data_IF_552822670757
#
_entry.id   IF_552822670757
#
_cell.length_a   1.000
_cell.length_b   1.000
_cell.length_c   1.000
_cell.angle_alpha   90.00
_cell.angle_beta   90.00
_cell.angle_gamma   90.00
#
_symmetry.space_group_name_H-M   'P 1'
#
loop_
_entity.id
_entity.type
_entity.pdbx_description
1 polymer ?
#
# COMPACT_ATOMS: atom_id res chain seq x y z
N UNK A 1 7.87 7.76 -20.86
CA UNK A 1 7.48 7.58 -19.62
C UNK A 1 8.05 6.48 -18.86
N UNK A 2 8.89 6.98 -17.85
CA UNK A 2 10.07 6.00 -17.31
C UNK A 2 8.57 4.84 -16.26
N UNK A 3 9.01 3.80 -16.95
CA UNK A 3 8.48 3.12 -15.87
C UNK A 3 8.24 3.43 -14.62
N UNK A 4 9.42 3.22 -13.53
CA UNK A 4 9.57 3.77 -12.33
C UNK A 4 9.02 5.03 -12.02
N UNK A 5 8.23 6.01 -12.47
CA UNK A 5 7.72 7.39 -12.49
C UNK A 5 6.39 7.05 -11.43
N UNK A 6 5.59 5.49 -12.01
CA UNK A 6 4.24 5.03 -11.89
C UNK A 6 4.70 4.26 -10.13
N UNK A 7 5.48 3.18 -10.11
CA UNK A 7 5.44 2.32 -9.06
C UNK A 7 6.18 3.12 -7.73
N UNK A 8 7.22 4.73 -8.19
CA UNK A 8 7.26 5.82 -7.15
C UNK A 8 6.29 6.46 -7.02
N UNK A 9 5.59 6.88 -8.09
CA UNK A 9 4.00 7.28 -8.00
C UNK A 9 3.27 6.65 -6.64
N UNK A 10 3.49 5.37 -6.51
CA UNK A 10 2.17 4.38 -5.51
C UNK A 10 3.09 4.29 -4.40
N UNK A 11 3.78 4.64 -4.06
CA UNK A 11 4.91 4.33 -3.14
C UNK A 11 5.06 6.18 -2.67
N UNK A 12 5.00 6.72 -3.05
CA UNK A 12 4.65 8.44 -2.95
C UNK A 12 3.26 8.16 -2.09
N UNK A 13 1.76 7.79 -2.90
CA UNK A 13 0.47 8.52 -2.68
C UNK A 13 0.64 7.40 -1.68
N UNK A 14 0.76 6.23 -1.53
CA UNK A 14 0.55 5.59 -0.09
C UNK A 14 0.95 5.84 1.22
N UNK A 15 2.44 6.65 1.33
CA UNK A 15 3.05 7.78 2.08
C UNK A 15 2.19 9.06 2.35
N UNK A 16 1.12 9.59 1.60
CA UNK A 16 0.75 10.60 1.71
C UNK A 16 -0.38 10.17 0.75
N UNK A 17 -1.11 9.50 1.53
CA UNK A 17 -2.78 9.22 1.01
C UNK A 17 -3.69 10.63 0.51
N UNK A 18 -3.98 11.63 1.49
CA UNK A 18 -4.35 12.86 1.11
C UNK A 18 -4.32 13.83 -0.18
N UNK A 19 -3.11 13.63 -0.23
CA UNK A 19 -2.60 14.21 -1.71
C UNK A 19 -3.34 13.27 -2.82
N UNK A 20 -3.63 11.81 -2.77
CA UNK A 20 -3.86 10.98 -4.31
C UNK A 20 -5.70 10.68 -3.93
N UNK A 21 -5.95 11.27 -3.45
CA UNK A 21 -7.48 11.27 -3.22
C UNK A 21 -8.01 9.88 -2.40
N UNK A 22 -7.18 9.76 -1.51
CA UNK A 22 -7.12 8.34 -0.31
C UNK A 22 -7.36 6.92 -0.97
N UNK A 23 -7.17 5.91 0.09
CA UNK A 23 -7.00 4.50 -0.15
C UNK A 23 -7.57 4.02 -1.59
N UNK A 24 -9.16 4.55 -1.24
CA UNK A 24 -9.80 3.70 -2.78
C UNK A 24 -9.53 4.15 -3.62
N UNK A 25 -8.74 5.33 -4.19
CA UNK A 25 -7.95 5.81 -5.31
C UNK A 25 -6.79 5.05 -5.58
N UNK A 26 -5.85 5.24 -4.19
CA UNK A 26 -4.46 4.19 -4.45
C UNK A 26 -4.81 3.22 -5.07
N UNK A 27 -6.12 1.71 -4.09
CA UNK A 27 -6.11 0.79 -4.68
C UNK A 27 -6.61 0.30 -6.15
N UNK A 28 -7.49 1.21 -6.64
CA UNK A 28 -8.18 1.57 -8.35
C UNK A 28 -6.48 1.57 -9.50
N UNK A 29 -5.98 2.77 -8.44
CA UNK A 29 -4.25 2.83 -8.96
C UNK A 29 -3.62 1.73 -9.62
N UNK A 30 -3.05 0.89 -8.52
CA UNK A 30 -2.67 0.09 -8.27
C UNK A 30 -3.16 -1.31 -9.07
N UNK A 31 -4.33 -1.38 -9.09
CA UNK A 31 -5.04 -2.21 -10.32
C UNK A 31 -5.12 -2.44 -11.81
N UNK A 32 -4.89 -1.24 -12.26
CA UNK A 32 -4.98 -0.39 -13.40
C UNK A 32 -3.51 -0.61 -13.84
N UNK A 33 -2.35 -0.01 -12.49
CA UNK A 33 -1.74 -0.14 -13.42
C UNK A 33 -0.47 -1.41 -13.58
N UNK A 34 -1.53 -2.72 -12.72
CA UNK A 34 -1.06 -4.32 -12.93
C UNK A 34 -0.99 -4.62 -13.97
N UNK A 35 -2.40 -4.25 -15.09
CA UNK A 35 -2.66 -4.21 -16.01
C UNK A 35 -1.56 -3.60 -17.28
N UNK A 36 -0.69 -2.76 -16.70
CA UNK A 36 0.24 -2.07 -17.53
C UNK A 36 1.66 -2.25 -17.56
N UNK A 37 2.33 -3.38 -17.46
CA UNK A 37 3.73 -3.47 -17.08
C UNK A 37 4.81 -3.18 -16.08
N UNK A 38 3.53 -3.48 -14.78
CA UNK A 38 3.81 -2.30 -13.68
C UNK A 38 4.84 -3.62 -12.68
N UNK A 39 5.61 -2.72 -12.12
CA UNK A 39 7.25 -4.11 -11.83
C UNK A 39 6.85 -3.43 -10.01
N UNK A 40 6.15 -4.25 -9.82
CA UNK A 40 6.57 -4.79 -8.14
C UNK A 40 8.39 -4.61 -7.50
N UNK A 41 8.82 -5.40 -8.46
CA UNK A 41 10.41 -5.42 -7.90
C UNK A 41 11.15 -3.70 -7.95
N UNK A 42 10.52 -3.22 -8.71
CA UNK A 42 10.82 -1.54 -8.69
C UNK A 42 9.97 -1.03 -7.80
N UNK A 43 8.79 -1.18 -6.97
CA UNK A 43 8.15 -0.84 -5.73
C UNK A 43 8.82 -0.95 -4.59
N UNK A 44 9.25 -2.63 -4.23
CA UNK A 44 10.45 -3.34 -3.45
C UNK A 44 11.55 -2.34 -3.28
N UNK A 45 12.11 -1.97 -4.70
CA UNK A 45 13.46 -0.74 -4.49
C UNK A 45 13.32 0.41 -3.85
N UNK A 46 12.05 0.74 -4.05
CA UNK A 46 11.56 2.21 -3.67
C UNK A 46 11.22 2.20 -2.02
N UNK A 47 10.34 1.20 -1.27
CA UNK A 47 10.30 0.67 -0.38
C UNK A 47 11.89 0.44 0.70
N UNK A 48 12.58 0.21 -0.13
CA UNK A 48 14.15 0.03 0.44
C UNK A 48 14.78 1.20 1.04
N UNK A 49 14.04 2.16 0.51
CA UNK A 49 14.89 3.53 0.88
C UNK A 49 14.49 4.48 1.98
N UNK A 50 15.42 5.08 2.78
CA UNK A 50 15.13 5.05 4.04
C UNK A 50 13.87 6.08 4.16
N UNK A 51 13.81 6.89 3.53
CA UNK A 51 12.31 8.00 3.65
C UNK A 51 11.14 7.10 3.01
N UNK A 52 10.47 6.30 2.62
CA UNK A 52 9.61 5.31 2.04
C UNK A 52 9.21 4.38 3.10
N UNK A 53 9.65 4.46 4.65
CA UNK A 53 9.07 3.28 5.76
C UNK A 53 8.18 2.99 6.14
N UNK A 54 7.15 4.20 5.88
CA UNK A 54 5.73 4.51 6.29
C UNK A 54 4.87 4.04 5.58
N UNK A 55 5.16 3.77 3.87
CA UNK A 55 4.32 3.47 2.74
C UNK A 55 4.87 1.65 3.21
N UNK A 56 5.74 1.18 3.45
CA UNK A 56 6.24 -0.22 3.78
C UNK A 56 4.79 -1.12 4.05
N UNK A 57 4.56 -0.73 5.12
CA UNK A 57 3.54 -1.55 6.12
C UNK A 57 1.89 -1.80 4.96
N UNK A 58 1.35 -0.56 4.82
CA UNK A 58 0.05 -0.11 4.40
C UNK A 58 0.64 -1.14 2.59
N UNK A 59 1.55 -0.81 1.71
CA UNK A 59 1.91 -1.39 0.53
C UNK A 59 1.61 -2.85 0.78
N UNK A 60 2.52 -3.49 1.66
CA UNK A 60 2.37 -5.44 2.09
C UNK A 60 1.53 -5.64 2.39
N UNK A 61 0.65 -4.96 2.93
CA UNK A 61 -0.79 -5.26 3.14
C UNK A 61 -2.11 -5.39 1.92
N UNK A 62 -1.55 -4.50 1.52
CA UNK A 62 -2.74 -3.77 0.25
C UNK A 62 -2.12 -5.10 -1.03
N UNK A 63 -1.08 -5.57 -1.16
CA UNK A 63 -0.48 -6.50 -1.93
C UNK A 63 -1.35 -7.71 -1.73
N UNK A 64 -1.30 -8.13 -0.61
CA UNK A 64 -1.70 -9.43 0.26
C UNK A 64 -3.35 -9.53 -0.30
N UNK A 65 -3.63 -8.19 0.20
CA UNK A 65 -5.45 -8.11 0.37
C UNK A 65 -6.11 -8.32 -1.80
N UNK A 66 -4.64 -7.68 -2.24
CA UNK A 66 -4.73 -7.92 -4.27
C UNK A 66 -4.73 -9.31 -4.65
N UNK A 67 -4.17 -10.12 -3.44
CA UNK A 67 -3.02 -10.81 -4.62
C UNK A 67 -2.23 -11.11 -5.08
N UNK A 68 -1.51 -10.03 -5.01
CA UNK A 68 -0.46 -9.84 -5.73
C UNK A 68 1.03 -10.51 -5.40
N UNK A 69 1.67 -10.51 -5.87
CA UNK A 69 3.03 -11.60 -5.39
C UNK A 69 3.96 -10.24 -5.50
N UNK A 70 3.87 -9.62 -4.33
CA UNK A 70 5.24 -8.96 -3.94
C UNK A 70 6.68 -9.47 -3.70
N UNK A 71 7.29 -8.79 -4.36
CA UNK A 71 8.85 -9.57 -4.01
C UNK A 71 9.37 -9.44 -3.22
N UNK A 72 10.12 -10.23 -1.92
CA UNK A 72 11.00 -9.78 -1.01
C UNK A 72 10.04 -9.59 0.11
N UNK A 73 8.52 -9.71 -0.02
CA UNK A 73 7.67 -9.62 1.08
C UNK A 73 8.30 -10.09 2.40
N UNK A 74 8.39 -11.13 2.28
CA UNK A 74 8.80 -11.70 3.91
C UNK A 74 10.43 -10.69 3.99
N UNK A 75 11.23 -10.77 3.62
CA UNK A 75 11.98 -9.27 4.04
C UNK A 75 11.37 -8.08 4.23
N UNK A 76 10.73 -7.03 3.89
CA UNK A 76 9.78 -6.44 4.25
C UNK A 76 8.97 -6.74 5.43
N UNK A 77 8.33 -7.64 5.71
CA UNK A 77 7.84 -7.82 7.00
C UNK A 77 8.37 -8.07 8.47
N UNK A 78 9.65 -8.36 7.78
CA UNK A 78 11.16 -8.42 8.54
C UNK A 78 11.79 -7.11 9.56
N UNK A 79 11.07 -6.03 8.38
CA UNK A 79 11.58 -4.75 8.47
C UNK A 79 10.86 -3.24 9.44
N UNK A 80 9.71 -3.91 9.88
CA UNK A 80 8.92 -3.64 10.73
C UNK A 80 9.45 -3.32 11.55
N UNK A 81 8.76 -1.97 11.64
CA UNK A 81 9.02 -1.34 13.22
C UNK A 81 7.64 -1.80 14.11
N UNK A 82 7.83 -1.35 15.97
CA UNK A 82 6.68 -1.30 16.49
C UNK A 82 5.63 -0.59 15.95
N UNK A 83 5.46 0.46 15.79
CA UNK A 83 5.17 1.36 15.17
C UNK A 83 3.55 0.87 14.55
N UNK A 84 2.44 1.34 15.00
CA UNK A 84 0.58 0.74 14.59
C UNK A 84 0.24 1.67 13.59
N UNK A 85 0.80 2.16 12.30
CA UNK A 85 -0.14 3.30 12.07
C UNK A 85 -1.50 2.82 11.54
N UNK A 86 -2.17 3.93 10.81
CA UNK A 86 -3.35 4.12 10.73
C UNK A 86 -3.13 3.04 8.68
N UNK A 87 -3.96 2.05 8.26
CA UNK A 87 -4.28 1.89 6.99
C UNK A 87 -4.44 3.13 6.66
N UNK A 88 -5.52 3.68 6.71
CA UNK A 88 -5.95 5.24 6.38
C UNK A 88 -5.54 6.30 7.22
N UNK A 89 -4.99 7.12 7.29
CA UNK A 89 -5.17 8.56 8.18
C UNK A 89 -5.84 9.11 7.78
N UNK A 90 -6.81 9.30 6.31
CA UNK A 90 -7.77 10.54 6.46
C UNK A 90 -9.05 10.06 7.19
N UNK A 91 -9.02 8.51 7.61
CA UNK A 91 -10.26 8.20 8.35
C UNK A 91 -10.37 7.97 10.10
N UNK A 92 -11.60 7.54 10.75
CA UNK A 92 -11.61 7.70 11.83
C UNK A 92 -10.32 6.70 12.53
N UNK A 93 -9.75 6.56 13.57
CA UNK A 93 -9.02 5.57 14.07
C UNK A 93 -10.00 4.20 14.40
N UNK A 94 -11.39 4.24 14.44
CA UNK A 94 -11.51 2.89 14.58
C UNK A 94 -11.40 2.14 13.82
N UNK A 95 -11.38 0.59 13.77
CA UNK A 95 -10.23 -0.66 13.25
C UNK A 95 -9.99 -1.30 14.28
N UNK A 96 -9.49 -2.33 13.37
CA UNK A 96 -9.05 -3.93 13.90
C UNK A 96 -7.20 -4.00 13.78
N UNK A 97 -6.82 -3.91 14.58
CA UNK A 97 -5.48 -3.86 15.00
C UNK A 97 -5.24 -5.35 14.46
N UNK A 98 -4.12 -4.98 13.11
CA UNK A 98 -3.63 -6.74 12.20
C UNK A 98 -2.34 -6.72 12.90
N UNK A 99 -1.75 -7.94 13.52
CA UNK A 99 -0.33 -8.42 13.85
C UNK A 99 0.74 -8.61 13.50
N UNK A 100 0.02 -9.46 11.78
CA UNK A 100 1.57 -9.78 10.77
C UNK A 100 1.57 -8.14 10.13
N UNK A 101 0.60 -7.29 9.89
CA UNK A 101 0.98 -6.09 9.51
C UNK A 101 1.44 -5.20 10.26
N UNK A 102 1.38 -5.37 11.54
CA UNK A 102 1.92 -3.97 12.59
C UNK A 102 1.00 -2.84 12.16
N UNK A 103 -0.61 -3.09 11.82
CA UNK A 103 -1.27 -1.94 11.05
C UNK A 103 -2.74 -1.88 11.63
N UNK A 104 -3.28 -0.73 11.92
CA UNK A 104 -4.82 -0.89 12.35
C UNK A 104 -5.50 -0.61 10.46
N UNK A 105 -6.25 -1.17 10.68
CA UNK A 105 -6.89 -1.14 9.81
C UNK A 105 -8.22 -1.03 9.76
N UNK A 106 -8.67 0.78 9.16
CA UNK A 106 -9.40 1.32 9.79
C UNK A 106 -10.39 1.60 8.67
N UNK A 107 -10.36 0.58 7.62
CA UNK A 107 -11.02 0.88 6.64
C UNK A 107 -11.91 -0.26 6.06
N UNK A 108 -13.64 -0.30 5.58
CA UNK A 108 -14.32 -1.18 5.00
C UNK A 108 -13.83 -2.07 3.88
N UNK A 109 -13.17 -2.95 3.56
CA UNK A 109 -12.45 -3.58 2.15
C UNK A 109 -13.46 -3.91 1.80
N UNK A 110 -15.15 -4.64 2.43
CA UNK A 110 -16.25 -4.48 1.43
C UNK A 110 -16.43 -3.53 0.27
N UNK A 111 -16.46 -2.30 1.40
CA UNK A 111 -17.05 -0.97 0.39
C UNK A 111 -16.24 -0.20 -0.48
N UNK A 112 -14.57 -1.27 -0.92
CA UNK A 112 -13.86 -0.74 -1.50
C UNK A 112 -14.14 -1.45 -2.87
N UNK A 113 -14.22 -3.20 -2.21
CA UNK A 113 -14.77 -4.11 -3.20
C UNK A 113 -16.22 -3.78 -4.55
N UNK A 114 -16.92 -3.28 -3.88
CA UNK A 114 -18.38 -2.54 -4.42
C UNK A 114 -17.93 -2.15 -5.76
N UNK A 115 -16.93 -1.88 -6.78
CA UNK A 115 -16.79 -2.05 -7.96
C UNK A 115 -17.18 -2.55 -9.17
N UNK A 116 -18.64 -3.12 -8.93
CA UNK A 116 -19.54 -3.28 -9.51
C UNK A 116 -20.66 -2.35 -9.62
N UNK A 117 -20.85 -1.26 -11.06
CA UNK A 117 -21.74 -0.91 -11.21
C UNK A 117 -21.63 -0.03 -12.23
#
# INVERSE_FOLDING_TARGET
MNVADVEKTTVDCTDHLELCGGIRELVQAIVVAEDRDYSWATVVECLQRPDNGAATKPIVYLADQLGIDLPARETLLKSFTSGCPLLNPMRSEQGSYDSEYHLRINVDWERLDSMES
#
